data_IF_794702028669
#
_entry.id   IF_794702028669
#
_cell.length_a   1.000
_cell.length_b   1.000
_cell.length_c   1.000
_cell.angle_alpha   90.00
_cell.angle_beta   90.00
_cell.angle_gamma   90.00
#
_symmetry.space_group_name_H-M   'P 1'
#
loop_
_entity.id
_entity.type
_entity.pdbx_description
1 polymer ?
#
# COMPACT_ATOMS: atom_id res chain seq x y z
N UNK A 1 -19.52 36.29 4.62
CA UNK A 1 -18.92 35.98 5.67
C UNK A 1 -18.63 34.75 6.35
N UNK A 2 -19.75 34.20 6.62
CA UNK A 2 -20.05 32.80 7.47
C UNK A 2 -19.88 32.02 6.57
N UNK A 3 -20.16 31.60 5.30
CA UNK A 3 -20.32 30.40 4.92
C UNK A 3 -18.67 30.47 4.13
N UNK A 4 -17.93 31.55 3.66
CA UNK A 4 -16.22 31.48 3.58
C UNK A 4 -15.63 30.80 4.83
N UNK A 5 -16.07 31.04 5.82
CA UNK A 5 -15.41 30.63 7.28
C UNK A 5 -15.61 29.12 7.50
N UNK A 6 -16.91 29.09 7.02
CA UNK A 6 -17.66 27.56 7.31
C UNK A 6 -16.32 26.47 5.91
N UNK A 7 -16.69 27.16 4.86
CA UNK A 7 -15.82 26.27 3.95
C UNK A 7 -14.76 26.36 4.27
N UNK A 8 -13.05 27.33 4.87
CA UNK A 8 -12.29 27.35 4.98
C UNK A 8 -11.80 26.01 6.22
N UNK A 9 -13.27 26.42 7.42
CA UNK A 9 -12.79 25.44 8.32
C UNK A 9 -12.99 23.83 7.90
N UNK A 10 -14.03 23.18 6.82
CA UNK A 10 -14.15 22.14 5.84
C UNK A 10 -12.65 21.59 5.09
N UNK A 11 -12.25 22.39 4.38
CA UNK A 11 -10.58 23.01 4.33
C UNK A 11 -10.19 22.44 4.69
N UNK A 12 -9.90 22.93 5.87
CA UNK A 12 -8.77 22.74 7.16
C UNK A 12 -9.16 21.41 8.20
N UNK A 13 -10.27 21.29 8.03
CA UNK A 13 -10.95 19.68 8.94
C UNK A 13 -10.34 18.85 7.87
N UNK A 14 -10.50 18.72 6.41
CA UNK A 14 -9.83 17.96 5.44
C UNK A 14 -8.55 17.72 5.18
N UNK A 15 -7.94 18.42 5.05
CA UNK A 15 -6.69 18.67 5.03
C UNK A 15 -5.51 18.35 6.19
N UNK A 16 -6.16 18.29 7.87
CA UNK A 16 -5.47 17.79 8.85
C UNK A 16 -6.04 16.53 8.71
N UNK A 17 -7.40 15.91 8.57
CA UNK A 17 -7.69 14.83 8.25
C UNK A 17 -6.76 13.61 7.30
N UNK A 18 -6.07 14.62 6.29
CA UNK A 18 -5.98 13.21 5.55
C UNK A 18 -4.03 13.58 5.24
N UNK A 19 -3.76 14.41 6.15
CA UNK A 19 -2.36 15.12 5.54
C UNK A 19 -1.54 14.67 4.23
N UNK A 20 -2.02 15.48 3.03
CA UNK A 20 -1.61 14.60 1.75
C UNK A 20 -0.22 15.68 1.51
N UNK A 21 0.70 14.38 1.27
CA UNK A 21 2.26 14.88 0.93
C UNK A 21 1.98 14.73 -0.54
N UNK A 22 2.05 15.84 -1.31
CA UNK A 22 2.76 16.20 -2.50
C UNK A 22 3.88 15.99 -3.21
N UNK A 23 4.83 16.29 -2.13
CA UNK A 23 6.10 16.07 -2.86
C UNK A 23 6.47 13.95 -2.65
N UNK A 24 5.83 13.51 -1.84
CA UNK A 24 6.33 11.79 -1.62
C UNK A 24 5.49 11.03 -2.74
N UNK A 25 4.15 12.23 -3.29
CA UNK A 25 3.03 11.42 -3.96
C UNK A 25 3.79 11.54 -6.09
N UNK A 26 4.75 12.72 -5.75
CA UNK A 26 5.05 12.91 -7.30
C UNK A 26 6.23 12.00 -7.12
N UNK A 27 7.04 11.63 -5.84
CA UNK A 27 8.43 10.62 -6.19
C UNK A 27 7.81 9.26 -6.07
N UNK A 28 7.14 9.01 -5.99
CA UNK A 28 6.57 7.28 -5.54
C UNK A 28 6.03 7.37 -7.08
N UNK A 29 5.61 8.08 -7.42
CA UNK A 29 4.25 7.81 -8.88
C UNK A 29 5.71 7.98 -9.72
N UNK A 30 6.53 8.28 -10.22
CA UNK A 30 7.64 8.57 -11.16
C UNK A 30 8.97 7.38 -10.97
N UNK A 31 8.94 6.73 -9.60
CA UNK A 31 9.98 6.08 -9.49
C UNK A 31 9.31 4.65 -9.49
N UNK A 32 8.05 4.50 -9.51
CA UNK A 32 7.53 2.84 -9.38
C UNK A 32 6.48 2.50 -10.71
N UNK A 33 6.08 4.01 -11.50
CA UNK A 33 5.46 3.16 -12.88
C UNK A 33 6.22 4.04 -13.90
N UNK A 34 5.42 3.77 -15.49
CA UNK A 34 5.53 4.48 -16.30
C UNK A 34 5.35 5.83 -16.51
N UNK A 35 6.02 6.45 -17.50
CA UNK A 35 6.18 8.35 -16.90
C UNK A 35 4.25 8.24 -17.66
N UNK A 36 3.78 7.67 -18.65
CA UNK A 36 2.70 8.21 -19.23
C UNK A 36 1.60 7.52 -18.52
N UNK A 37 1.88 6.50 -17.08
CA UNK A 37 1.25 6.72 -16.29
C UNK A 37 1.17 7.53 -15.01
N UNK A 38 2.48 7.62 -15.04
CA UNK A 38 2.93 8.78 -13.59
C UNK A 38 2.35 9.65 -13.50
N UNK A 39 1.90 10.49 -14.75
CA UNK A 39 1.62 12.37 -14.78
C UNK A 39 -0.02 12.01 -14.52
N UNK A 40 -0.45 10.99 -14.09
CA UNK A 40 -1.70 11.10 -13.81
C UNK A 40 -2.10 11.03 -11.86
N UNK A 41 -1.19 10.86 -11.51
CA UNK A 41 -0.60 10.62 -10.19
C UNK A 41 -1.50 9.26 -9.28
N UNK A 42 -1.74 8.20 -9.96
CA UNK A 42 -3.10 7.22 -9.52
C UNK A 42 -2.47 7.16 -8.03
N UNK A 43 -1.27 7.30 -7.32
CA UNK A 43 -0.74 6.55 -6.69
C UNK A 43 -0.55 8.44 -5.57
N UNK A 44 -1.53 8.31 -4.34
CA UNK A 44 -1.72 9.70 -3.63
C UNK A 44 -1.10 8.71 -2.15
N UNK A 45 -0.49 9.87 -1.73
CA UNK A 45 0.29 9.24 -0.16
C UNK A 45 -0.49 10.69 0.78
N UNK A 46 -0.91 10.03 2.04
CA UNK A 46 -1.43 10.72 3.00
C UNK A 46 -0.64 10.20 3.98
N UNK A 47 -0.19 11.84 4.97
CA UNK A 47 0.54 11.13 6.49
C UNK A 47 1.99 10.86 5.87
N UNK A 48 2.34 10.67 7.12
CA UNK A 48 4.47 10.33 6.60
C UNK A 48 4.26 8.72 6.30
N UNK A 49 4.92 8.52 5.26
CA UNK A 49 5.43 7.08 4.92
C UNK A 49 7.27 7.36 4.71
N UNK A 50 7.25 5.99 5.52
CA UNK A 50 9.07 5.66 4.79
C UNK A 50 9.13 4.83 3.62
N UNK A 51 9.91 5.29 2.35
CA UNK A 51 9.78 4.69 0.99
C UNK A 51 11.11 4.19 0.77
N UNK A 52 11.46 2.78 1.19
CA UNK A 52 12.84 2.53 0.34
C UNK A 52 12.23 1.26 -0.77
N UNK A 53 12.93 2.19 -2.28
CA UNK A 53 12.57 1.30 -3.48
C UNK A 53 13.40 1.30 -4.58
N UNK A 54 14.24 -0.14 -4.58
CA UNK A 54 15.21 -0.26 -5.09
C UNK A 54 14.91 -1.30 -6.67
N UNK A 55 14.66 -0.92 -7.93
CA UNK A 55 14.60 -2.03 -9.32
C UNK A 55 13.38 -2.59 -8.70
N UNK A 56 12.23 -1.44 -8.25
CA UNK A 56 10.73 -2.00 -8.38
C UNK A 56 9.95 -1.46 -8.69
N UNK A 57 8.39 -2.20 -8.92
CA UNK A 57 7.75 -1.55 -9.88
C UNK A 57 6.17 -1.84 -9.33
N UNK A 58 5.19 -0.84 -9.90
CA UNK A 58 3.81 -0.64 -9.66
C UNK A 58 3.51 -0.88 -11.28
N UNK A 59 2.57 -2.12 -11.42
CA UNK A 59 1.89 -2.53 -12.86
C UNK A 59 0.41 -2.27 -12.51
N UNK A 60 -0.38 -1.21 -13.64
CA UNK A 60 -1.33 -0.96 -13.63
C UNK A 60 -2.46 -1.65 -14.45
N UNK A 61 -3.21 -2.52 -14.48
CA UNK A 61 -4.25 -3.34 -15.56
C UNK A 61 -5.60 -2.29 -15.20
N UNK A 62 -5.23 -1.23 -15.02
CA UNK A 62 -6.48 -0.61 -14.92
C UNK A 62 -6.16 0.48 -15.61
N UNK A 63 -6.96 1.74 -16.11
CA UNK A 63 -6.54 3.08 -16.94
C UNK A 63 -5.87 3.98 -15.64
N UNK A 64 -4.84 4.46 -15.30
CA UNK A 64 -4.87 5.31 -14.33
C UNK A 64 -5.55 6.78 -14.21
N UNK A 65 -6.03 6.72 -12.82
CA UNK A 65 -6.20 8.38 -12.58
C UNK A 65 -5.76 8.65 -11.29
N UNK A 66 -6.36 9.76 -10.80
CA UNK A 66 -5.47 10.16 -10.01
C UNK A 66 -6.20 9.51 -8.81
N UNK A 67 -5.78 9.23 -7.87
CA UNK A 67 -6.00 8.42 -6.30
C UNK A 67 -7.05 7.54 -6.55
N UNK A 68 -6.50 6.71 -7.58
CA UNK A 68 -6.83 4.91 -7.68
C UNK A 68 -5.96 4.26 -6.72
N UNK A 69 -4.99 4.81 -6.18
CA UNK A 69 -4.05 4.29 -5.08
C UNK A 69 -4.62 5.52 -3.78
N UNK A 70 -4.72 5.38 -2.88
CA UNK A 70 -4.50 6.12 -1.80
C UNK A 70 -3.81 5.51 -0.37
N UNK A 71 -2.53 5.50 -0.12
CA UNK A 71 -1.82 5.15 1.16
C UNK A 71 -1.49 6.04 2.13
N UNK A 72 -1.95 5.74 3.31
CA UNK A 72 -2.31 6.40 4.41
C UNK A 72 -3.30 7.21 4.65
N UNK A 73 -4.48 6.71 3.82
CA UNK A 73 -5.79 6.98 4.14
C UNK A 73 -6.43 6.48 5.02
N UNK A 74 -6.80 7.78 6.02
CA UNK A 74 -7.55 6.81 7.18
C UNK A 74 -8.97 6.60 6.47
N UNK A 75 -9.28 5.19 6.86
CA UNK A 75 -10.27 4.48 7.27
C UNK A 75 -11.06 3.94 8.24
N UNK A 76 -9.99 3.97 9.37
CA UNK A 76 -10.07 2.99 10.50
C UNK A 76 -9.98 4.74 11.66
N UNK A 77 -10.30 4.02 12.64
CA UNK A 77 -10.06 4.84 13.82
C UNK A 77 -9.37 4.42 14.84
N UNK A 78 -8.45 3.16 14.95
CA UNK A 78 -8.11 2.29 16.13
C UNK A 78 -6.17 2.63 15.63
N UNK A 79 -5.69 3.40 14.41
CA UNK A 79 -4.42 3.88 13.62
C UNK A 79 -4.70 5.27 14.02
N UNK A 80 -3.85 6.29 14.98
CA UNK A 80 -3.55 7.31 14.43
C UNK A 80 -3.06 7.32 13.17
N UNK A 81 -3.40 9.11 12.15
CA UNK A 81 -3.05 9.54 10.93
C UNK A 81 -2.03 9.66 10.71
N UNK A 82 -1.32 10.31 11.95
CA UNK A 82 0.02 10.41 11.81
C UNK A 82 1.19 8.80 12.09
N UNK A 83 0.72 8.19 12.32
CA UNK A 83 1.33 6.54 12.19
C UNK A 83 2.49 6.48 11.02
N UNK A 84 3.50 6.53 11.18
CA UNK A 84 4.13 6.14 9.84
C UNK A 84 3.65 4.69 9.26
N UNK A 85 3.77 5.16 7.67
CA UNK A 85 3.53 3.97 6.67
C UNK A 85 4.91 3.46 6.42
N UNK A 86 5.07 2.37 5.45
CA UNK A 86 6.13 1.82 5.24
C UNK A 86 5.87 1.31 4.02
N UNK A 87 6.62 1.54 2.78
CA UNK A 87 6.98 0.95 1.64
C UNK A 87 8.08 0.48 1.29
N UNK A 88 8.64 -1.01 1.66
CA UNK A 88 9.76 -1.59 1.09
C UNK A 88 9.33 -2.26 0.19
N UNK A 89 10.55 -1.92 -1.03
CA UNK A 89 10.16 -2.40 -2.25
C UNK A 89 11.64 -2.70 -2.30
N UNK A 90 12.38 -3.93 -2.96
CA UNK A 90 13.13 -4.41 -3.66
C UNK A 90 13.45 -5.40 -4.46
N UNK A 91 13.56 -5.33 -5.73
CA UNK A 91 13.28 -6.18 -7.17
C UNK A 91 11.71 -6.65 -7.11
N UNK A 92 10.99 -5.76 -6.18
CA UNK A 92 9.41 -6.35 -5.66
C UNK A 92 8.31 -5.30 -7.21
N UNK A 93 7.59 -6.51 -7.14
CA UNK A 93 6.61 -6.35 -8.06
C UNK A 93 5.14 -6.01 -7.52
N UNK A 94 4.32 -4.73 -7.49
CA UNK A 94 2.75 -4.74 -7.13
C UNK A 94 2.26 -4.59 -8.78
N UNK A 95 1.10 -5.92 -8.73
CA UNK A 95 -0.03 -5.78 -10.02
C UNK A 95 -1.16 -5.09 -8.60
N UNK A 96 -1.99 -4.18 -9.82
CA UNK A 96 -2.89 -3.45 -9.22
C UNK A 96 -4.08 -3.89 -10.13
N UNK A 97 -5.16 -4.28 -9.90
CA UNK A 97 -6.17 -4.61 -11.23
C UNK A 97 -7.28 -3.73 -10.37
N UNK A 98 -7.28 -2.88 -9.53
CA UNK A 98 -8.55 -1.93 -9.16
C UNK A 98 -8.27 -0.83 -8.31
N UNK A 99 -8.93 0.07 -7.77
CA UNK A 99 -8.76 0.61 -6.54
C UNK A 99 -8.15 -0.30 -5.21
N UNK A 100 -7.30 0.79 -4.45
CA UNK A 100 -6.69 0.22 -3.07
C UNK A 100 -6.48 1.40 -2.29
N UNK A 101 -6.46 1.05 -1.01
CA UNK A 101 -6.93 2.11 -0.17
C UNK A 101 -6.05 1.35 1.15
N UNK A 102 -5.20 2.24 1.81
CA UNK A 102 -3.90 1.61 2.80
C UNK A 102 -4.49 2.69 3.88
N UNK A 103 -4.50 2.01 4.99
CA UNK A 103 -4.57 2.79 6.23
C UNK A 103 -3.49 3.55 6.86
N UNK A 104 -2.95 4.53 7.64
CA UNK A 104 -2.12 4.42 8.67
C UNK A 104 -1.12 3.50 9.11
N UNK A 105 -0.04 3.71 9.43
CA UNK A 105 0.91 2.35 9.76
C UNK A 105 1.07 1.19 8.79
N UNK A 106 0.60 1.07 8.19
CA UNK A 106 0.91 -0.48 7.25
C UNK A 106 2.14 -0.43 6.75
N UNK A 107 2.63 -1.89 6.73
CA UNK A 107 3.79 -2.18 6.13
C UNK A 107 3.96 -3.05 5.07
N UNK A 108 4.12 -2.33 4.11
CA UNK A 108 4.28 -3.38 2.67
C UNK A 108 6.07 -3.48 2.67
N UNK A 109 6.24 -4.67 2.84
CA UNK A 109 7.49 -5.49 2.13
C UNK A 109 7.53 -6.11 1.39
N UNK A 110 7.72 -6.01 -0.18
CA UNK A 110 7.94 -6.88 -1.16
C UNK A 110 8.68 -6.85 -1.91
N UNK A 111 9.37 -8.23 -1.50
CA UNK A 111 10.77 -8.44 -2.99
C UNK A 111 10.07 -9.60 -3.86
N UNK A 112 9.30 -10.24 -3.70
CA UNK A 112 8.17 -11.14 -4.48
C UNK A 112 7.41 -10.39 -5.80
N UNK A 113 6.16 -11.19 -5.96
CA UNK A 113 5.00 -10.16 -6.56
C UNK A 113 4.04 -10.15 -6.11
N UNK A 114 3.02 -8.94 -5.58
CA UNK A 114 1.94 -8.85 -4.65
C UNK A 114 1.12 -8.28 -5.98
N UNK A 115 -0.27 -9.60 -6.36
CA UNK A 115 -1.11 -8.94 -7.18
C UNK A 115 -2.55 -8.91 -6.03
N UNK A 116 -3.07 -7.21 -6.91
CA UNK A 116 -4.40 -7.31 -5.93
C UNK A 116 -5.43 -7.00 -6.58
N UNK A 117 -6.69 -7.45 -6.68
CA UNK A 117 -7.57 -7.46 -6.92
C UNK A 117 -8.25 -6.36 -7.28
N UNK A 118 -9.47 -6.14 -7.83
CA UNK A 118 -10.40 -4.89 -7.35
C UNK A 118 -11.17 -4.62 -6.05
N UNK A 119 -11.22 -3.18 -5.46
CA UNK A 119 -11.49 -2.51 -4.28
C UNK A 119 -10.68 -3.49 -3.13
N UNK A 120 -9.88 -3.16 -3.21
CA UNK A 120 -8.61 -3.89 -1.89
C UNK A 120 -9.22 -2.87 -0.53
N UNK A 121 -8.66 -2.90 0.21
CA UNK A 121 -8.79 -1.91 1.84
C UNK A 121 -8.11 -2.86 2.54
N UNK A 122 -7.16 -2.07 3.29
CA UNK A 122 -6.06 -2.53 4.17
C UNK A 122 -6.21 -1.41 5.46
N UNK A 123 -6.69 -2.17 6.48
CA UNK A 123 -6.78 -1.75 7.72
C UNK A 123 -5.53 -1.23 8.51
N UNK A 124 -5.64 0.11 9.57
CA UNK A 124 -4.08 0.72 10.21
C UNK A 124 -3.56 -0.76 10.80
N UNK A 125 -2.03 -0.20 10.12
CA UNK A 125 -1.05 -1.30 11.03
C UNK A 125 -1.16 -2.72 10.77
N UNK A 126 -1.51 -3.05 9.50
CA UNK A 126 -1.15 -4.25 8.77
C UNK A 126 -0.04 -4.61 8.18
N UNK A 127 0.49 -5.60 7.90
CA UNK A 127 2.03 -5.82 7.84
C UNK A 127 1.56 -6.46 6.15
N UNK A 128 2.32 -6.67 5.33
CA UNK A 128 2.54 -7.51 4.07
C UNK A 128 3.48 -7.66 3.72
N UNK A 129 4.52 -8.71 4.25
CA UNK A 129 5.69 -9.51 4.24
C UNK A 129 5.98 -10.56 2.96
N UNK A 130 6.08 -10.16 2.60
CA UNK A 130 6.05 -10.78 0.93
C UNK A 130 7.43 -11.06 0.24
N UNK A 131 8.14 -12.42 -0.11
CA UNK A 131 9.09 -12.41 -0.86
C UNK A 131 8.82 -13.76 -1.63
N UNK A 132 7.96 -14.39 -1.92
CA UNK A 132 7.62 -14.99 -3.11
C UNK A 132 6.57 -14.30 -3.80
N UNK A 133 4.86 -14.58 -3.43
CA UNK A 133 4.29 -14.16 -4.20
C UNK A 133 2.89 -14.15 -3.22
N UNK A 134 1.90 -13.27 -3.71
CA UNK A 134 0.81 -13.21 -2.43
C UNK A 134 -0.39 -12.88 -4.03
N UNK A 135 -1.55 -13.72 -3.63
CA UNK A 135 -2.81 -13.12 -4.45
C UNK A 135 -4.01 -12.68 -3.87
N UNK A 136 -4.55 -11.61 -3.88
CA UNK A 136 -5.61 -11.04 -3.33
C UNK A 136 -6.47 -10.43 -4.19
N UNK A 137 -8.16 -11.36 -4.12
CA UNK A 137 -9.04 -11.27 -5.18
C UNK A 137 -9.58 -10.07 -4.88
N UNK A 138 -10.75 -10.18 -5.35
CA UNK A 138 -11.89 -8.40 -5.44
C UNK A 138 -12.62 -8.14 -4.09
N UNK A 139 -12.47 -7.07 -4.08
CA UNK A 139 -13.57 -6.70 -2.63
C UNK A 139 -13.31 -7.28 -1.16
N UNK A 140 -11.67 -7.39 -1.37
CA UNK A 140 -11.09 -7.86 0.11
C UNK A 140 -11.00 -6.51 0.94
N UNK A 141 -10.82 -6.80 2.20
CA UNK A 141 -10.54 -5.89 3.65
C UNK A 141 -9.97 -7.00 4.44
N UNK A 142 -8.79 -6.19 4.88
CA UNK A 142 -8.00 -6.73 6.11
C UNK A 142 -8.41 -5.66 7.13
N UNK A 143 -8.94 -6.30 8.35
CA UNK A 143 -9.00 -5.60 9.79
C UNK A 143 -7.45 -4.96 10.22
N UNK A 144 -7.57 -4.05 10.86
CA UNK A 144 -6.05 -3.90 11.76
C UNK A 144 -5.32 -4.59 11.94
N UNK A 145 -4.36 -4.56 12.06
CA UNK A 145 -3.44 -4.87 12.78
C UNK A 145 -3.00 -6.58 12.11
N UNK A 146 -3.84 -6.92 11.10
CA UNK A 146 -3.75 -7.77 10.23
C UNK A 146 -2.02 -8.33 9.96
N UNK A 147 -1.42 -9.58 9.82
CA UNK A 147 -0.20 -9.94 9.08
C UNK A 147 -0.22 -11.23 8.68
N UNK A 148 0.06 -10.67 6.94
CA UNK A 148 0.27 -11.94 5.75
C UNK A 148 2.13 -11.80 5.49
N UNK A 149 1.75 -13.07 5.75
CA UNK A 149 3.61 -13.21 5.12
C UNK A 149 3.26 -14.74 4.67
N UNK A 150 4.61 -14.45 3.56
CA UNK A 150 4.64 -15.99 2.45
C UNK A 150 5.92 -16.55 3.24
N UNK A 151 6.92 -16.06 3.90
CA UNK A 151 8.31 -16.50 4.43
C UNK A 151 8.21 -16.78 6.22
N UNK A 152 9.02 -17.54 6.54
CA UNK A 152 9.10 -16.95 7.73
C UNK A 152 10.67 -16.81 8.12
N UNK A 153 11.35 -16.36 7.25
CA UNK A 153 12.66 -15.15 7.84
C UNK A 153 13.60 -16.20 7.77
N UNK A 154 13.47 -17.38 8.04
CA UNK A 154 14.21 -18.48 8.60
C UNK A 154 14.73 -19.49 7.67
N UNK A 155 15.97 -19.66 7.85
CA UNK A 155 16.85 -20.93 6.86
C UNK A 155 16.02 -21.30 7.89
N UNK A 156 15.78 -23.00 7.51
CA UNK A 156 15.58 -24.64 8.17
C UNK A 156 16.87 -25.14 7.55
N UNK A 157 17.83 -25.83 8.78
CA UNK A 157 18.96 -26.66 8.72
C UNK A 157 18.03 -28.48 8.68
N UNK A 158 18.40 -28.90 7.66
CA UNK A 158 18.05 -30.36 8.06
C UNK A 158 19.29 -31.40 7.75
N UNK A 159 19.99 -32.05 8.04
CA UNK A 159 20.78 -33.14 8.13
C UNK A 159 21.74 -32.16 6.96
N UNK A 160 22.17 -30.77 7.58
CA UNK A 160 23.35 -30.18 6.78
C UNK A 160 22.65 -29.43 5.41
N UNK A 161 21.30 -30.11 4.82
CA UNK A 161 21.38 -29.07 3.83
C UNK A 161 20.31 -27.56 4.53
N UNK A 162 20.82 -26.45 3.62
CA UNK A 162 19.87 -25.59 4.52
C UNK A 162 18.55 -25.21 3.28
N UNK A 163 17.24 -25.43 3.97
CA UNK A 163 16.20 -25.02 3.30
C UNK A 163 15.51 -23.78 3.49
N UNK A 164 15.16 -22.58 2.14
CA UNK A 164 14.22 -21.69 2.69
C UNK A 164 12.80 -21.88 1.64
N UNK A 165 11.91 -21.91 2.30
CA UNK A 165 10.35 -22.12 2.10
C UNK A 165 9.91 -20.83 2.15
N UNK A 166 9.57 -20.36 1.01
CA UNK A 166 9.00 -19.08 1.06
C UNK A 166 8.03 -19.32 0.49
N UNK A 167 6.97 -19.14 0.52
CA UNK A 167 5.65 -19.81 0.21
C UNK A 167 4.71 -18.99 -1.15
N UNK A 168 3.96 -19.09 -1.39
CA UNK A 168 2.19 -18.38 -2.33
C UNK A 168 1.47 -18.41 -1.33
N UNK A 169 0.83 -16.84 -1.20
CA UNK A 169 -0.53 -16.70 -0.44
C UNK A 169 -1.49 -16.34 -1.23
N UNK A 170 -2.42 -16.89 -0.96
CA UNK A 170 -3.51 -16.61 -1.73
C UNK A 170 -4.61 -16.86 -1.04
N UNK A 171 -5.43 -15.79 -1.85
CA UNK A 171 -6.49 -14.64 -0.87
C UNK A 171 -7.79 -14.48 -1.47
N UNK A 172 -8.82 -15.15 -1.59
CA UNK A 172 -10.21 -15.38 -2.71
C UNK A 172 -10.78 -14.00 -2.46
N UNK A 173 -11.97 -14.07 -3.08
CA UNK A 173 -12.86 -12.29 -3.20
C UNK A 173 -13.50 -12.69 -1.67
N UNK A 174 -14.06 -11.13 -1.85
CA UNK A 174 -14.60 -11.13 -0.77
C UNK A 174 -14.70 -11.27 0.77
N UNK A 175 -12.90 -11.68 1.67
CA UNK A 175 -12.65 -11.66 2.66
C UNK A 175 -13.06 -10.41 3.35
#
# INVERSE_FOLDING_TARGET
MKNLISFLRKIKRIYLKYHFCYYKTIVVNFKLLPFKQAIHLPLVIYGPIQLVLNRSKIKLNVKPRFGLIKWGYNQDFFVPTKTPSMLFMINGTIIINGSLRVSPGVVFRISGIAELGKHIEIGGGCKLLINNSLYIGNQTRFAFGSIICDTNFHYICDQGIIHRKDGKVIIGNSV
#
